data_IF_568515353675
#
_entry.id   IF_568515353675
#
_cell.length_a   1.000
_cell.length_b   1.000
_cell.length_c   1.000
_cell.angle_alpha   90.00
_cell.angle_beta   90.00
_cell.angle_gamma   90.00
#
_symmetry.space_group_name_H-M   'P 1'
#
loop_
_entity.id
_entity.type
_entity.pdbx_description
1 polymer ?
#
# COMPACT_ATOMS: atom_id res chain seq x y z
N UNK A 1 -0.62 12.17 -32.05
CA UNK A 1 -0.65 11.28 -31.23
C UNK A 1 -2.05 11.84 -30.08
N UNK A 2 -3.12 10.76 -30.41
CA UNK A 2 -4.19 11.06 -29.90
C UNK A 2 -4.22 10.99 -27.97
N UNK A 3 -5.27 11.91 -27.78
CA UNK A 3 -5.17 12.46 -26.67
C UNK A 3 -5.43 11.28 -25.38
N UNK A 4 -6.12 10.11 -25.92
CA UNK A 4 -6.59 8.41 -25.40
C UNK A 4 -4.79 8.24 -25.11
N UNK A 5 -4.16 7.53 -26.47
CA UNK A 5 -2.77 7.09 -26.25
C UNK A 5 -2.10 7.99 -25.29
N UNK A 6 -1.85 9.15 -24.97
CA UNK A 6 -1.28 9.85 -24.06
C UNK A 6 -1.51 9.72 -22.73
N UNK A 7 -3.64 9.38 -22.75
CA UNK A 7 -3.67 9.16 -21.02
C UNK A 7 -3.26 8.05 -20.88
N UNK A 8 -3.37 6.83 -21.38
CA UNK A 8 -2.84 5.65 -21.00
C UNK A 8 -1.69 5.07 -20.99
N UNK A 9 -0.54 6.06 -21.84
CA UNK A 9 0.84 5.88 -21.43
C UNK A 9 1.43 7.01 -20.08
N UNK A 10 0.05 7.45 -19.88
CA UNK A 10 0.67 8.55 -18.34
C UNK A 10 0.00 7.20 -17.07
N UNK A 11 -1.02 7.11 -17.40
CA UNK A 11 -1.62 6.13 -16.66
C UNK A 11 -0.96 4.91 -16.39
N UNK A 12 0.02 3.95 -17.20
CA UNK A 12 0.16 2.77 -17.15
C UNK A 12 1.90 3.07 -16.29
N UNK A 13 2.14 4.42 -17.06
CA UNK A 13 3.80 4.70 -15.93
C UNK A 13 3.25 4.91 -14.40
N UNK A 14 2.66 6.32 -13.99
CA UNK A 14 1.69 5.57 -12.56
C UNK A 14 1.79 4.58 -11.90
N UNK A 15 1.19 3.88 -12.98
CA UNK A 15 0.43 2.53 -12.56
C UNK A 15 2.34 1.45 -12.01
N UNK A 16 3.08 1.53 -13.25
CA UNK A 16 4.26 0.88 -13.12
C UNK A 16 5.53 1.42 -11.76
N UNK A 17 4.88 2.68 -11.48
CA UNK A 17 5.87 3.20 -10.63
C UNK A 17 5.45 3.03 -9.22
N UNK A 18 4.11 3.42 -9.00
CA UNK A 18 3.41 2.77 -7.64
C UNK A 18 3.93 0.87 -7.45
N UNK A 19 3.75 0.30 -8.64
CA UNK A 19 4.15 -1.18 -8.58
C UNK A 19 5.50 -1.49 -8.00
N UNK A 20 6.44 -0.56 -8.60
CA UNK A 20 8.15 -0.44 -8.20
C UNK A 20 8.32 -0.03 -6.70
N UNK A 21 7.35 1.08 -6.34
CA UNK A 21 7.63 1.76 -4.91
C UNK A 21 7.18 0.60 -3.79
N UNK A 22 6.36 0.01 -4.11
CA UNK A 22 5.90 -1.31 -3.10
C UNK A 22 6.47 -2.19 -3.32
N UNK A 23 7.49 -2.69 -4.37
CA UNK A 23 7.91 -3.82 -4.64
C UNK A 23 9.40 -3.84 -4.25
N UNK A 24 9.97 -2.46 -4.60
CA UNK A 24 11.30 -1.77 -3.44
C UNK A 24 10.60 -2.43 -2.27
N UNK A 25 10.42 -1.40 -1.60
CA UNK A 25 9.82 -1.36 -0.20
C UNK A 25 9.74 -2.47 0.47
N UNK A 26 9.04 -3.51 -0.32
CA UNK A 26 9.01 -4.97 0.24
C UNK A 26 9.97 -5.88 0.37
N UNK A 27 10.59 -5.37 -1.11
CA UNK A 27 12.06 -6.46 -0.87
C UNK A 27 13.29 -5.75 -0.18
N UNK A 28 13.46 -4.67 0.38
CA UNK A 28 14.05 -3.99 1.34
C UNK A 28 13.56 -4.27 2.91
N UNK A 29 12.67 -4.00 2.77
CA UNK A 29 11.92 -4.70 4.21
C UNK A 29 12.45 -6.06 4.70
N UNK A 30 12.40 -7.64 3.66
CA UNK A 30 12.59 -8.35 3.37
C UNK A 30 13.96 -8.66 3.49
N UNK A 31 14.91 -8.01 3.40
CA UNK A 31 16.73 -8.03 3.30
C UNK A 31 16.41 -7.76 4.39
N UNK A 32 16.17 -6.80 5.07
CA UNK A 32 16.35 -6.09 6.78
C UNK A 32 15.73 -7.62 7.90
N UNK A 33 14.55 -7.82 7.68
CA UNK A 33 14.02 -8.94 8.15
C UNK A 33 15.11 -10.17 8.87
N UNK A 34 15.29 -10.82 7.27
CA UNK A 34 16.27 -11.61 6.88
C UNK A 34 17.48 -11.25 8.06
N UNK A 35 18.04 -9.82 7.68
CA UNK A 35 19.50 -10.06 8.48
C UNK A 35 19.00 -10.29 9.79
N UNK A 36 18.22 -9.11 10.43
CA UNK A 36 17.86 -8.92 11.71
C UNK A 36 17.26 -10.32 12.24
N UNK A 37 16.62 -11.14 11.95
CA UNK A 37 16.62 -12.50 12.33
C UNK A 37 18.07 -13.49 12.85
N UNK A 38 18.83 -12.83 12.40
CA UNK A 38 20.45 -13.17 12.90
C UNK A 38 20.82 -12.57 14.04
N UNK A 39 20.25 -11.47 14.48
CA UNK A 39 20.97 -10.74 15.19
C UNK A 39 19.75 -10.22 16.44
N UNK A 40 18.40 -10.78 16.52
CA UNK A 40 17.58 -10.04 17.32
C UNK A 40 16.40 -11.38 17.63
N UNK A 41 15.88 -10.79 18.39
CA UNK A 41 14.54 -12.05 18.87
C UNK A 41 13.60 -11.71 17.49
N UNK A 42 12.92 -12.47 17.36
CA UNK A 42 12.12 -13.34 15.88
C UNK A 42 10.80 -12.18 16.81
N UNK A 43 10.16 -11.92 17.21
CA UNK A 43 9.07 -10.93 17.46
C UNK A 43 9.90 -9.26 16.87
N UNK A 44 10.61 -8.81 17.51
CA UNK A 44 11.65 -7.03 17.27
C UNK A 44 11.63 -7.31 15.60
N UNK A 45 11.94 -8.51 14.96
CA UNK A 45 12.37 -8.48 13.33
C UNK A 45 10.99 -8.37 13.22
N UNK A 46 10.08 -9.12 13.35
CA UNK A 46 8.86 -9.35 12.68
C UNK A 46 7.99 -7.89 12.42
N UNK A 47 7.80 -6.90 14.44
CA UNK A 47 7.43 -6.14 14.16
C UNK A 47 8.06 -5.05 13.34
N UNK A 48 9.40 -4.48 13.56
CA UNK A 48 10.26 -3.74 12.57
C UNK A 48 9.69 -3.85 10.66
N UNK A 49 9.76 -5.43 10.09
CA UNK A 49 9.34 -5.38 8.84
C UNK A 49 7.82 -5.67 8.90
N UNK A 50 7.16 -5.62 9.68
CA UNK A 50 6.19 -4.92 9.48
C UNK A 50 5.24 -3.69 9.57
N UNK A 51 6.16 -2.92 9.99
CA UNK A 51 6.10 -1.08 10.02
C UNK A 51 6.50 -0.88 8.78
N UNK A 52 7.45 -1.37 8.26
CA UNK A 52 8.06 -0.93 6.53
C UNK A 52 7.37 -1.33 5.67
N UNK A 53 6.96 -2.57 5.83
CA UNK A 53 6.15 -2.76 4.81
C UNK A 53 4.21 -1.84 4.36
N UNK A 54 4.16 -1.69 5.81
CA UNK A 54 3.23 -0.44 6.07
C UNK A 54 3.55 0.59 5.55
N UNK A 55 4.32 1.28 5.85
CA UNK A 55 5.14 2.28 5.23
C UNK A 55 5.24 2.28 3.70
N UNK A 56 5.57 1.35 3.07
CA UNK A 56 5.96 1.35 1.39
C UNK A 56 4.48 0.98 1.04
N UNK A 57 3.74 0.52 1.23
CA UNK A 57 2.10 0.21 1.29
C UNK A 57 1.42 1.76 0.86
N UNK A 58 1.25 2.19 1.61
CA UNK A 58 0.83 3.92 1.67
C UNK A 58 1.85 5.05 0.99
N UNK A 59 2.88 4.82 0.59
CA UNK A 59 3.47 5.17 -0.44
C UNK A 59 3.24 4.80 -1.78
N UNK A 60 2.97 3.49 -2.11
CA UNK A 60 3.03 3.39 -3.39
C UNK A 60 1.06 3.31 -3.64
N UNK A 61 0.50 3.40 -2.94
CA UNK A 61 -1.10 3.86 -2.59
C UNK A 61 -1.09 5.41 -3.23
N UNK A 62 -0.23 6.56 -2.60
CA UNK A 62 -0.49 7.53 -3.24
C UNK A 62 -0.25 7.36 -4.52
N UNK A 63 0.71 7.10 -4.93
CA UNK A 63 1.16 7.02 -6.21
C UNK A 63 0.04 5.54 -7.48
N UNK A 64 -0.08 4.69 -7.44
CA UNK A 64 -1.45 4.06 -7.54
C UNK A 64 -3.01 4.83 -7.67
N UNK A 65 -3.03 5.45 -6.77
CA UNK A 65 -4.72 6.43 -6.87
C UNK A 65 -4.53 6.93 -7.51
N UNK A 66 -3.44 7.78 -7.83
CA UNK A 66 -3.45 8.61 -8.84
C UNK A 66 -3.36 8.50 -10.40
N UNK A 67 -2.99 7.02 -10.77
CA UNK A 67 -2.81 6.17 -12.03
C UNK A 67 -4.23 5.84 -12.24
N UNK A 68 -4.42 5.47 -11.22
CA UNK A 68 -6.34 5.07 -11.27
C UNK A 68 -7.24 6.16 -11.45
N UNK A 69 -7.25 7.43 -10.83
CA UNK A 69 -7.85 8.22 -10.88
C UNK A 69 -7.67 9.25 -12.23
N UNK A 70 -6.53 9.51 -13.19
CA UNK A 70 -6.09 9.80 -14.26
C UNK A 70 -6.93 8.36 -14.90
N UNK A 71 -6.91 7.16 -15.39
CA UNK A 71 -7.27 6.45 -16.06
C UNK A 71 -9.13 6.56 -15.87
N UNK A 72 -9.54 6.64 -14.95
CA UNK A 72 -10.99 7.15 -14.76
C UNK A 72 -11.84 8.03 -15.57
N UNK A 73 -11.07 9.00 -15.36
CA UNK A 73 -11.68 10.22 -15.73
C UNK A 73 -11.04 10.83 -17.06
N UNK A 74 -10.01 9.71 -17.31
CA UNK A 74 -9.63 10.53 -19.01
C UNK A 74 -10.42 9.76 -20.20
N UNK A 75 -10.48 8.27 -19.77
CA UNK A 75 -10.92 7.00 -20.62
C UNK A 75 -12.56 6.86 -21.45
N UNK A 76 -13.02 6.57 -20.14
CA UNK A 76 -14.29 7.03 -20.28
C UNK A 76 -14.79 7.42 -18.65
N UNK A 77 -16.35 8.54 -19.09
CA UNK A 77 -16.76 8.72 -17.42
C UNK A 77 -17.83 7.28 -17.40
N UNK A 78 -17.74 6.26 -17.63
CA UNK A 78 -18.54 5.11 -16.86
C UNK A 78 -19.25 4.89 -15.91
N UNK A 79 -20.01 4.04 -15.49
CA UNK A 79 -20.52 4.08 -14.29
C UNK A 79 -19.90 2.69 -13.69
N UNK A 80 -19.93 1.50 -14.59
CA UNK A 80 -19.14 0.28 -15.10
C UNK A 80 -17.55 0.19 -14.16
N UNK A 81 -16.73 1.11 -14.97
CA UNK A 81 -15.60 1.16 -14.78
C UNK A 81 -15.45 1.69 -13.53
N UNK A 82 -15.55 2.67 -13.58
CA UNK A 82 -15.74 3.37 -11.99
C UNK A 82 -15.77 2.15 -10.67
N UNK A 83 -17.17 1.75 -10.81
CA UNK A 83 -17.44 0.86 -9.99
C UNK A 83 -16.92 -0.45 -9.62
N UNK A 84 -16.18 -0.83 -10.82
CA UNK A 84 -14.95 -2.22 -10.60
C UNK A 84 -13.80 -1.30 -10.11
N UNK A 85 -13.39 -0.66 -11.00
CA UNK A 85 -12.46 0.33 -9.67
C UNK A 85 -12.59 0.13 -7.77
N UNK A 86 -13.18 0.88 -8.05
CA UNK A 86 -13.93 1.16 -6.09
C UNK A 86 -13.85 -0.46 -5.63
N UNK A 87 -14.41 -1.40 -6.26
CA UNK A 87 -14.35 -2.43 -5.57
C UNK A 87 -13.30 -2.89 -5.63
N UNK A 88 -12.05 -3.23 -5.97
CA UNK A 88 -11.05 -3.30 -6.32
C UNK A 88 -9.90 -2.46 -4.68
N UNK A 89 -10.24 -1.31 -5.29
CA UNK A 89 -9.98 -0.02 -4.00
C UNK A 89 -10.21 -0.74 -2.30
N UNK A 90 -11.48 -1.08 -2.19
CA UNK A 90 -12.06 -1.10 -0.99
C UNK A 90 -11.81 -2.63 -0.70
N UNK A 91 -11.99 -3.81 -1.26
CA UNK A 91 -11.08 -5.04 -1.75
C UNK A 91 -9.68 -5.10 -0.87
N UNK A 92 -8.70 -4.30 -1.68
CA UNK A 92 -7.21 -3.37 -0.76
C UNK A 92 -7.43 -3.30 0.30
N UNK A 93 -8.40 -2.06 0.30
CA UNK A 93 -8.16 -1.51 1.60
C UNK A 93 -8.67 -2.07 3.06
N UNK A 94 -9.83 -3.14 2.79
CA UNK A 94 -10.15 -4.36 3.92
C UNK A 94 -8.75 -5.28 4.22
N UNK A 95 -8.30 -6.01 3.04
CA UNK A 95 -6.95 -7.12 3.28
C UNK A 95 -6.23 -6.07 4.25
N UNK A 96 -5.60 -5.35 3.51
CA UNK A 96 -4.51 -4.44 4.23
C UNK A 96 -4.76 -3.91 5.87
N UNK A 97 -5.96 -4.29 6.01
CA UNK A 97 -7.19 -3.29 7.33
C UNK A 97 -6.67 -4.48 8.06
N UNK A 98 -7.15 -5.65 7.23
CA UNK A 98 -7.91 -7.11 8.66
C UNK A 98 -6.60 -7.56 8.59
N UNK A 99 -4.91 -7.72 7.92
CA UNK A 99 -3.92 -8.41 7.98
C UNK A 99 -3.71 -7.19 9.13
N UNK A 100 -3.38 -5.40 9.53
CA UNK A 100 -3.02 -5.18 10.23
C UNK A 100 -3.22 -4.93 11.57
N UNK A 101 -4.85 -4.89 12.10
CA UNK A 101 -5.65 -5.29 13.31
C UNK A 101 -4.89 -7.09 13.54
N UNK A 102 -4.72 -8.02 12.52
CA UNK A 102 -4.21 -9.25 13.23
C UNK A 102 -2.96 -9.31 13.93
N UNK A 103 -2.25 -8.91 13.22
CA UNK A 103 -0.80 -8.73 13.79
C UNK A 103 -0.68 -7.73 15.21
N UNK A 104 -1.27 -6.15 15.09
CA UNK A 104 -1.23 -5.48 16.49
C UNK A 104 -2.34 -5.40 17.14
N UNK A 105 -3.13 -6.56 17.44
CA UNK A 105 -4.19 -6.86 18.08
C UNK A 105 -5.15 -5.53 18.42
N UNK A 106 -4.90 -4.33 17.78
CA UNK A 106 -5.56 -3.70 18.29
C UNK A 106 -6.15 -2.38 16.90
N UNK A 107 -7.25 -1.87 16.76
CA UNK A 107 -7.38 -1.13 15.75
C UNK A 107 -6.51 -0.03 15.31
N UNK A 108 -6.56 0.37 14.18
CA UNK A 108 -5.44 1.47 13.43
C UNK A 108 -5.64 3.08 14.40
N UNK A 109 -7.42 2.77 14.84
CA UNK A 109 -7.24 4.35 15.38
C UNK A 109 -7.63 4.08 16.68
N UNK A 110 -7.22 3.22 17.21
CA UNK A 110 -6.88 2.91 18.61
C UNK A 110 -5.32 3.77 18.95
N UNK A 111 -5.36 4.86 19.90
CA UNK A 111 -4.24 5.46 20.32
C UNK A 111 -3.20 4.82 21.19
N UNK A 112 -2.17 4.44 20.91
CA UNK A 112 -1.14 3.91 22.04
C UNK A 112 -1.33 4.39 23.41
N UNK A 113 -2.02 3.36 24.52
CA UNK A 113 -2.18 3.93 25.21
C UNK A 113 -0.62 4.29 26.43
N UNK A 114 -0.70 5.38 26.62
CA UNK A 114 0.25 6.29 27.04
C UNK A 114 0.73 5.63 29.07
N UNK A 115 1.95 4.62 28.95
CA UNK A 115 1.92 3.99 30.41
C UNK A 115 1.82 5.33 31.18
N UNK A 116 0.70 5.34 31.72
CA UNK A 116 0.53 5.53 33.09
C UNK A 116 1.97 5.98 34.02
N UNK A 117 2.40 6.44 34.36
CA UNK A 117 3.97 6.71 34.73
C UNK A 117 3.24 6.36 36.58
N UNK A 118 3.08 5.67 36.95
CA UNK A 118 2.48 5.83 38.71
C UNK A 118 3.53 5.16 39.55
#
# INVERSE_FOLDING_TARGET
MNLIDTIINVSDLMDALGVAIVSIGVSWGLFLFIKDCITQTLDIAYKAFRIQIVRSLILGLEVLVAGDVIRTVAISPSLTSVAVLGAIVVIRCFLSWSLSLEIDGRWPWQSPTKPEAK
#
